data_IF_552703831669
#
_entry.id   IF_552703831669
#
_cell.length_a   1.000
_cell.length_b   1.000
_cell.length_c   1.000
_cell.angle_alpha   90.00
_cell.angle_beta   90.00
_cell.angle_gamma   90.00
#
_symmetry.space_group_name_H-M   'P 1'
#
loop_
_entity.id
_entity.type
_entity.pdbx_description
1 polymer ?
#
# COMPACT_ATOMS: atom_id res chain seq x y z
N UNK A 1 11.86 -16.41 -0.78
CA UNK A 1 10.83 -16.25 -0.88
C UNK A 1 9.85 -15.66 -0.24
N UNK A 2 9.35 -14.81 -1.53
CA UNK A 2 7.63 -14.42 -0.65
C UNK A 2 6.83 -14.79 -0.03
N UNK A 3 6.24 -15.08 0.77
CA UNK A 3 5.17 -15.93 1.58
C UNK A 3 3.62 -14.87 1.16
N UNK A 4 2.41 -15.39 1.30
CA UNK A 4 1.54 -14.82 1.19
C UNK A 4 1.54 -14.20 3.12
N UNK A 5 1.92 -14.64 3.71
CA UNK A 5 1.50 -14.25 4.74
C UNK A 5 2.53 -13.02 4.77
N UNK A 6 3.63 -12.79 4.47
CA UNK A 6 4.44 -11.47 4.50
C UNK A 6 3.62 -10.75 3.95
N UNK A 7 3.38 -10.74 2.53
CA UNK A 7 2.87 -9.91 2.21
C UNK A 7 1.34 -9.28 2.60
N UNK A 8 1.10 -9.70 3.59
CA UNK A 8 -0.56 -9.59 4.55
C UNK A 8 -0.10 -8.77 5.12
N UNK A 9 1.40 -9.19 6.14
CA UNK A 9 1.47 -8.19 7.30
C UNK A 9 2.06 -6.94 6.85
N UNK A 10 3.03 -6.68 5.89
CA UNK A 10 3.71 -5.67 4.97
C UNK A 10 1.93 -4.63 4.77
N UNK A 11 0.86 -5.13 4.17
CA UNK A 11 -0.25 -4.14 4.20
C UNK A 11 -0.75 -3.35 5.47
N UNK A 12 -1.04 -4.60 6.36
CA UNK A 12 -0.96 -4.17 7.53
C UNK A 12 -0.49 -3.12 8.29
N UNK A 13 0.55 -3.24 8.68
CA UNK A 13 1.60 -2.16 8.77
C UNK A 13 1.71 -1.01 8.38
N UNK A 14 1.40 -1.54 6.84
CA UNK A 14 1.19 0.26 5.93
C UNK A 14 -0.12 1.04 6.51
N UNK A 15 -0.99 0.12 6.65
CA UNK A 15 -2.24 0.76 6.49
C UNK A 15 -2.29 1.19 8.40
N UNK A 16 -1.68 0.91 9.67
CA UNK A 16 -1.32 0.98 10.83
C UNK A 16 -0.61 2.49 10.13
N UNK A 17 0.79 2.87 9.70
CA UNK A 17 1.61 3.75 9.62
C UNK A 17 0.59 4.99 8.92
N UNK A 18 0.03 4.60 8.08
CA UNK A 18 -1.03 5.46 7.45
C UNK A 18 -2.03 6.07 8.94
N UNK A 19 -2.92 5.49 9.42
CA UNK A 19 -3.62 5.57 10.67
C UNK A 19 -2.34 6.39 11.84
N UNK A 20 -1.70 6.01 12.28
CA UNK A 20 -1.07 7.10 13.02
C UNK A 20 -0.32 8.41 12.30
N UNK A 21 -0.07 8.34 10.84
CA UNK A 21 0.36 9.75 10.35
C UNK A 21 -1.26 10.67 10.21
N UNK A 22 -2.03 10.21 10.35
CA UNK A 22 -3.50 10.82 9.81
C UNK A 22 -4.22 11.58 11.33
N UNK A 23 -3.87 10.34 12.28
CA UNK A 23 -4.28 10.77 13.68
C UNK A 23 -3.09 12.07 14.13
N UNK A 24 -1.99 12.46 13.49
CA UNK A 24 -0.63 13.05 14.10
C UNK A 24 0.53 12.52 14.61
N UNK A 25 0.44 11.12 14.89
CA UNK A 25 1.19 10.47 15.38
C UNK A 25 2.39 10.04 14.70
N UNK A 26 3.85 9.06 15.19
CA UNK A 26 4.27 8.19 14.77
C UNK A 26 5.44 9.16 13.83
N UNK A 27 5.60 10.54 13.84
CA UNK A 27 6.83 10.94 13.23
C UNK A 27 7.18 10.90 11.58
N UNK A 28 6.67 9.63 10.97
CA UNK A 28 6.59 9.71 9.73
C UNK A 28 5.91 11.19 8.55
N UNK A 29 6.17 10.77 7.45
CA UNK A 29 5.98 11.97 6.68
C UNK A 29 5.30 11.36 5.42
N UNK A 30 4.64 12.30 5.07
CA UNK A 30 3.33 11.53 3.73
C UNK A 30 4.68 11.23 2.13
N UNK A 31 5.76 11.41 2.26
CA UNK A 31 6.61 11.38 1.20
C UNK A 31 7.04 9.87 1.86
N UNK A 32 7.45 9.36 3.08
CA UNK A 32 7.98 8.21 3.84
C UNK A 32 6.95 7.19 3.67
N UNK A 33 5.62 7.77 3.81
CA UNK A 33 4.60 6.54 3.14
C UNK A 33 4.35 6.48 1.93
N UNK A 34 4.57 7.14 0.88
CA UNK A 34 4.36 7.23 -0.41
C UNK A 34 5.67 5.95 -0.93
N UNK A 35 7.24 6.21 -0.43
CA UNK A 35 7.97 5.45 -0.64
C UNK A 35 7.48 3.56 -0.07
N UNK A 36 7.20 3.47 1.16
CA UNK A 36 6.62 2.37 1.49
C UNK A 36 5.36 1.27 1.14
N UNK A 37 4.18 2.61 0.19
CA UNK A 37 3.45 2.45 -0.38
C UNK A 37 3.85 1.66 -1.91
N UNK A 38 4.77 2.66 -2.78
CA UNK A 38 5.91 1.91 -3.84
C UNK A 38 6.26 1.20 -3.64
N UNK A 39 6.84 0.87 -2.79
CA UNK A 39 7.52 -0.81 -2.54
C UNK A 39 6.74 -2.21 -2.45
N UNK A 40 5.78 -1.56 -1.90
CA UNK A 40 4.70 -2.55 -1.49
C UNK A 40 4.31 -3.04 -2.76
N UNK A 41 3.46 -1.97 -3.38
CA UNK A 41 3.24 -2.08 -4.73
C UNK A 41 3.77 -2.90 -5.76
N UNK A 42 4.94 -2.44 -5.67
CA UNK A 42 5.81 -3.09 -6.96
C UNK A 42 5.97 -4.39 -6.65
N UNK A 43 6.46 -5.30 -4.57
CA UNK A 43 6.01 -6.56 -4.48
C UNK A 43 5.21 -7.30 -4.72
N UNK A 44 4.11 -6.57 -4.80
CA UNK A 44 2.30 -7.20 -5.12
C UNK A 44 2.61 -7.40 -6.46
N UNK A 45 3.26 -6.58 -7.66
CA UNK A 45 3.06 -6.47 -9.09
C UNK A 45 4.03 -7.95 -9.54
N UNK A 46 5.12 -8.08 -8.40
CA UNK A 46 6.04 -8.68 -9.21
C UNK A 46 5.63 -10.54 -8.77
N UNK A 47 5.11 -10.48 -7.64
CA UNK A 47 4.23 -12.10 -6.93
C UNK A 47 3.19 -12.21 -8.08
N UNK A 48 2.52 -11.20 -8.42
CA UNK A 48 1.33 -11.92 -9.34
C UNK A 48 1.59 -11.80 -10.99
N UNK A 49 3.17 -11.04 -11.21
CA UNK A 49 3.37 -11.30 -12.77
C UNK A 49 3.44 -12.80 -13.32
N UNK A 50 4.06 -13.46 -12.73
CA UNK A 50 3.76 -14.94 -12.84
C UNK A 50 2.86 -16.40 -12.60
N UNK A 51 1.99 -15.49 -12.16
CA UNK A 51 0.46 -16.50 -11.44
C UNK A 51 -0.87 -15.70 -11.89
N UNK A 52 -0.78 -14.43 -12.37
CA UNK A 52 -2.25 -13.76 -12.45
C UNK A 52 -1.84 -12.17 -12.85
N UNK A 53 -1.21 -12.22 -14.32
CA UNK A 53 -0.76 -11.16 -15.09
C UNK A 53 -1.84 -10.05 -15.20
N UNK A 54 -3.98 -10.25 -15.39
CA UNK A 54 -4.26 -9.29 -15.43
C UNK A 54 -4.82 -8.33 -13.97
N UNK A 55 -4.49 -9.55 -12.89
CA UNK A 55 -4.54 -8.65 -11.46
C UNK A 55 -2.95 -7.52 -11.63
N UNK A 56 -2.03 -8.07 -11.85
CA UNK A 56 -1.16 -7.12 -11.69
C UNK A 56 -0.98 -6.22 -12.76
N UNK A 57 -1.49 -5.84 -13.58
CA UNK A 57 -1.94 -5.06 -14.57
C UNK A 57 -3.07 -4.15 -14.04
N UNK A 58 -4.14 -4.44 -13.34
CA UNK A 58 -5.22 -3.67 -12.90
C UNK A 58 -4.54 -2.95 -10.97
N UNK A 59 -3.86 -3.60 -10.64
CA UNK A 59 -3.14 -3.04 -9.37
C UNK A 59 -2.24 -1.61 -10.11
N UNK A 60 -1.51 -2.46 -10.89
CA UNK A 60 -0.49 -1.25 -11.71
C UNK A 60 -1.54 0.04 -12.06
N UNK A 61 -2.43 -0.25 -12.58
CA UNK A 61 -3.00 0.75 -13.42
C UNK A 61 -3.72 1.53 -11.99
N UNK A 62 -4.18 1.19 -11.52
CA UNK A 62 -4.92 2.04 -10.21
C UNK A 62 -3.98 2.14 -8.87
N UNK A 63 -2.77 2.09 -8.83
CA UNK A 63 -1.74 2.52 -8.15
C UNK A 63 -2.19 4.21 -7.65
N UNK A 64 -2.13 5.08 -8.67
CA UNK A 64 -2.23 5.94 -7.88
C UNK A 64 -3.61 6.49 -7.99
N UNK A 65 -4.93 6.03 -8.07
CA UNK A 65 -6.27 5.99 -7.43
C UNK A 65 -6.12 5.28 -6.04
N UNK A 66 -5.20 4.07 -5.77
CA UNK A 66 -5.28 3.57 -4.51
C UNK A 66 -4.66 4.43 -3.43
N UNK A 67 -3.54 5.45 -4.33
CA UNK A 67 -2.80 6.28 -3.34
C UNK A 67 -3.32 7.31 -3.04
N UNK A 68 -3.94 7.81 -3.81
CA UNK A 68 -4.91 9.11 -3.39
C UNK A 68 -6.32 8.79 -2.15
N UNK A 69 -6.46 7.53 -2.22
CA UNK A 69 -7.61 6.77 -1.23
C UNK A 69 -7.29 7.00 0.17
N UNK A 70 -5.63 6.11 0.29
CA UNK A 70 -5.04 6.32 1.17
C UNK A 70 -4.18 7.56 2.18
N UNK A 71 -3.38 8.47 1.82
CA UNK A 71 -3.37 9.44 1.69
C UNK A 71 -4.49 10.98 2.40
N UNK A 72 -5.51 10.47 2.41
CA UNK A 72 -7.11 10.98 2.20
C UNK A 72 -7.31 10.71 3.56
N UNK A 73 -6.88 11.76 4.47
CA UNK A 73 -7.78 10.96 6.12
C UNK A 73 -8.84 10.99 6.00
N UNK A 74 -9.99 11.70 4.85
CA UNK A 74 -11.48 11.38 5.31
C UNK A 74 -11.95 10.35 4.73
N UNK A 75 -11.02 10.07 3.03
CA UNK A 75 -11.47 8.56 2.35
C UNK A 75 -10.84 7.53 3.02
N UNK A 76 -9.15 7.51 3.75
CA UNK A 76 -8.88 6.39 4.65
C UNK A 76 -10.14 5.50 5.67
N UNK A 77 -10.42 6.56 6.43
CA UNK A 77 -11.79 6.15 7.73
C UNK A 77 -12.72 5.69 6.92
N UNK A 78 -13.01 5.45 5.60
CA UNK A 78 -13.74 4.56 4.75
C UNK A 78 -13.82 3.10 4.64
N UNK A 79 -12.19 2.83 4.75
CA UNK A 79 -11.18 1.49 4.63
C UNK A 79 -11.25 0.68 5.92
#
# INVERSE_FOLDING_TARGET
MFTKLSLKNEVDDLLERFRMFHEGRGGTTLAKLRENYDLLVLKVVALLQDKDSALARDISTSREALWNLLQDPVKFKTL
#
